data_IF_783577358417
#
_entry.id   IF_783577358417
#
_cell.length_a   1.000
_cell.length_b   1.000
_cell.length_c   1.000
_cell.angle_alpha   90.00
_cell.angle_beta   90.00
_cell.angle_gamma   90.00
#
_symmetry.space_group_name_H-M   'P 1'
#
loop_
_entity.id
_entity.type
_entity.pdbx_description
1 polymer ?
#
# COMPACT_ATOMS: atom_id res chain seq x y z
N UNK A 1 -37.94 -84.08 -72.79
CA UNK A 1 -37.67 -85.77 -72.27
C UNK A 1 -36.49 -85.91 -71.22
N UNK A 2 -36.47 -86.57 -70.16
CA UNK A 2 -37.10 -85.92 -68.95
C UNK A 2 -36.79 -85.86 -67.69
N UNK A 3 -36.73 -86.87 -66.35
CA UNK A 3 -35.92 -86.10 -65.49
C UNK A 3 -35.23 -86.91 -64.37
N UNK A 4 -34.63 -86.80 -63.41
CA UNK A 4 -35.46 -87.52 -62.02
C UNK A 4 -34.62 -87.47 -60.87
N UNK A 5 -35.16 -86.74 -59.72
CA UNK A 5 -35.07 -86.92 -58.74
C UNK A 5 -34.01 -88.65 -58.47
N UNK A 6 -33.40 -88.22 -57.12
CA UNK A 6 -33.98 -89.17 -55.35
C UNK A 6 -32.97 -87.99 -54.77
N UNK A 7 -33.77 -87.95 -53.03
CA UNK A 7 -33.49 -87.86 -51.97
C UNK A 7 -31.50 -87.90 -51.77
N UNK A 8 -30.89 -87.79 -50.68
CA UNK A 8 -31.44 -87.79 -49.57
C UNK A 8 -30.12 -87.02 -48.51
N UNK A 9 -30.47 -86.81 -47.34
CA UNK A 9 -29.61 -86.85 -45.93
C UNK A 9 -28.47 -85.73 -46.18
N UNK A 10 -28.53 -85.26 -44.83
CA UNK A 10 -26.68 -85.02 -44.03
C UNK A 10 -26.62 -83.49 -44.35
N UNK A 11 -26.84 -82.77 -43.52
CA UNK A 11 -26.14 -81.42 -41.91
C UNK A 11 -24.92 -81.10 -42.62
N UNK A 12 -24.98 -79.50 -42.05
CA UNK A 12 -23.98 -78.71 -41.22
C UNK A 12 -23.72 -77.31 -42.01
N UNK A 13 -23.59 -76.36 -41.11
CA UNK A 13 -22.75 -75.45 -41.49
C UNK A 13 -23.72 -74.27 -41.31
N UNK A 14 -24.40 -73.43 -39.76
CA UNK A 14 -24.84 -72.20 -39.68
C UNK A 14 -24.00 -71.71 -39.90
N UNK A 15 -23.81 -70.60 -41.13
CA UNK A 15 -23.70 -69.63 -40.85
C UNK A 15 -22.96 -68.02 -40.46
N UNK A 16 -21.72 -67.69 -40.68
CA UNK A 16 -21.38 -66.36 -41.19
C UNK A 16 -21.18 -65.53 -39.67
N UNK A 17 -20.43 -65.89 -39.06
CA UNK A 17 -19.18 -64.92 -37.93
C UNK A 17 -18.08 -63.99 -38.64
N UNK A 18 -17.92 -63.54 -39.46
CA UNK A 18 -17.57 -62.41 -40.15
C UNK A 18 -17.69 -60.80 -39.77
N UNK A 19 -18.91 -60.08 -40.01
CA UNK A 19 -18.99 -58.87 -39.96
C UNK A 19 -18.90 -57.62 -38.58
N UNK A 20 -19.75 -58.55 -38.05
CA UNK A 20 -20.21 -57.87 -36.89
C UNK A 20 -18.55 -57.26 -35.77
N UNK A 21 -17.36 -57.82 -36.33
CA UNK A 21 -16.06 -57.86 -35.45
C UNK A 21 -15.39 -56.73 -36.16
N UNK A 22 -15.28 -56.37 -37.22
CA UNK A 22 -14.71 -55.96 -38.07
C UNK A 22 -15.11 -54.51 -38.03
N UNK A 23 -16.55 -54.07 -37.73
CA UNK A 23 -17.08 -52.37 -37.74
C UNK A 23 -16.60 -51.58 -36.07
N UNK A 24 -16.83 -52.77 -35.33
CA UNK A 24 -16.24 -51.98 -33.68
C UNK A 24 -14.77 -52.24 -33.33
N UNK A 25 -13.57 -52.55 -34.36
CA UNK A 25 -12.14 -52.46 -34.37
C UNK A 25 -12.49 -50.87 -34.91
N UNK A 26 -12.84 -50.49 -36.06
CA UNK A 26 -12.37 -49.27 -36.80
C UNK A 26 -12.98 -48.00 -35.96
N UNK A 27 -14.22 -48.12 -35.13
CA UNK A 27 -14.39 -47.53 -33.85
C UNK A 27 -13.38 -47.12 -32.84
N UNK A 28 -12.97 -47.83 -32.46
CA UNK A 28 -11.89 -47.95 -31.47
C UNK A 28 -10.47 -47.01 -31.86
N UNK A 29 -10.19 -47.79 -33.41
CA UNK A 29 -8.57 -46.97 -33.88
C UNK A 29 -8.67 -45.71 -34.17
N UNK A 30 -10.44 -45.13 -34.02
CA UNK A 30 -10.59 -43.59 -34.42
C UNK A 30 -10.25 -42.65 -33.32
N UNK A 31 -10.46 -43.74 -31.48
CA UNK A 31 -10.34 -42.83 -30.17
C UNK A 31 -8.80 -42.34 -30.60
N UNK A 32 -7.91 -42.68 -30.82
CA UNK A 32 -6.15 -43.19 -30.30
C UNK A 32 -5.78 -41.60 -31.91
N UNK A 33 -6.85 -41.02 -32.18
CA UNK A 33 -6.04 -40.02 -33.42
C UNK A 33 -6.43 -38.46 -32.26
N UNK A 34 -5.52 -38.19 -31.63
CA UNK A 34 -5.80 -36.94 -31.16
C UNK A 34 -5.67 -36.06 -32.34
N UNK A 35 -6.37 -35.33 -32.68
CA UNK A 35 -6.07 -34.35 -33.78
C UNK A 35 -5.31 -33.36 -33.11
N UNK A 36 -4.15 -33.23 -34.73
CA UNK A 36 -2.89 -32.29 -34.34
C UNK A 36 -3.30 -30.71 -34.32
N UNK A 37 -3.26 -30.23 -33.25
CA UNK A 37 -3.95 -28.93 -32.80
C UNK A 37 -2.64 -27.96 -32.33
N UNK A 38 -2.89 -26.70 -32.38
CA UNK A 38 -1.86 -25.78 -31.56
C UNK A 38 -1.39 -26.20 -30.48
N UNK A 39 -2.68 -26.44 -29.65
CA UNK A 39 -1.94 -27.02 -28.30
C UNK A 39 -1.02 -27.85 -28.51
N UNK A 40 -1.20 -28.91 -29.21
CA UNK A 40 -0.14 -30.06 -28.92
C UNK A 40 1.35 -29.54 -29.74
N UNK A 41 1.19 -28.58 -30.71
CA UNK A 41 2.70 -27.77 -30.41
C UNK A 41 3.44 -27.26 -29.41
N UNK A 42 2.19 -25.94 -28.86
CA UNK A 42 2.52 -24.94 -28.10
C UNK A 42 1.47 -25.49 -27.10
N UNK A 43 1.92 -26.07 -25.78
CA UNK A 43 0.75 -26.07 -24.86
C UNK A 43 0.14 -24.96 -24.15
N UNK A 44 0.33 -23.21 -24.64
CA UNK A 44 -0.17 -22.11 -24.33
C UNK A 44 -0.78 -21.98 -25.28
N UNK A 45 -1.08 -22.37 -26.72
CA UNK A 45 -1.51 -21.81 -27.45
C UNK A 45 -2.79 -21.54 -27.37
N UNK A 46 -3.71 -20.13 -27.41
CA UNK A 46 -4.97 -19.44 -27.09
C UNK A 46 -4.55 -19.06 -25.30
N UNK A 47 -3.79 -18.89 -24.63
CA UNK A 47 -3.41 -18.49 -23.40
C UNK A 47 -3.27 -16.91 -23.72
N UNK A 48 -4.43 -16.05 -23.38
CA UNK A 48 -3.55 -14.03 -24.13
C UNK A 48 -2.59 -13.80 -23.08
N UNK A 49 -1.35 -13.60 -23.07
CA UNK A 49 0.08 -12.77 -22.66
C UNK A 49 -0.56 -12.41 -21.73
N UNK A 50 -0.36 -12.58 -20.17
CA UNK A 50 -0.89 -11.04 -18.95
C UNK A 50 0.53 -10.36 -19.21
N UNK A 51 -0.89 -9.06 -19.22
CA UNK A 51 -0.01 -8.08 -19.54
C UNK A 51 1.08 -7.80 -17.63
N UNK A 52 2.32 -7.63 -18.35
CA UNK A 52 3.13 -7.08 -17.25
C UNK A 52 2.82 -5.72 -17.08
N UNK A 53 2.22 -5.35 -15.25
CA UNK A 53 1.97 -3.83 -15.08
C UNK A 53 2.87 -4.20 -14.46
N UNK A 54 4.45 -3.34 -14.24
CA UNK A 54 4.88 -2.91 -13.02
C UNK A 54 4.73 -2.19 -11.94
N UNK A 55 4.87 -2.65 -10.85
CA UNK A 55 4.39 -2.27 -9.49
C UNK A 55 4.03 -0.69 -9.86
N UNK A 56 3.33 -0.16 -8.96
CA UNK A 56 3.29 1.36 -8.84
C UNK A 56 4.82 1.69 -8.16
N UNK A 57 4.80 2.87 -8.80
CA UNK A 57 6.25 3.42 -8.04
C UNK A 57 6.45 4.05 -6.92
N UNK A 58 7.16 3.97 -6.12
CA UNK A 58 7.61 4.57 -4.62
C UNK A 58 6.57 6.08 -4.96
N UNK A 59 5.83 6.48 -3.69
CA UNK A 59 5.46 7.62 -3.72
C UNK A 59 6.50 8.20 -3.42
N UNK A 60 6.55 9.70 -3.93
CA UNK A 60 8.15 10.93 -3.43
C UNK A 60 8.14 10.55 -1.28
N UNK A 61 8.89 11.09 -1.25
CA UNK A 61 8.95 11.49 0.44
C UNK A 61 7.88 12.53 0.62
N UNK A 62 7.68 12.47 1.50
CA UNK A 62 6.83 13.99 1.92
C UNK A 62 8.12 15.00 2.05
N UNK A 63 7.56 16.63 2.10
CA UNK A 63 8.54 17.53 2.36
C UNK A 63 9.68 17.37 3.52
N UNK A 64 10.16 17.63 3.42
CA UNK A 64 10.81 18.18 4.73
C UNK A 64 10.72 19.22 5.73
N UNK A 65 10.47 19.11 6.86
CA UNK A 65 9.70 20.86 7.76
C UNK A 65 10.79 21.90 7.31
N UNK A 66 10.56 23.13 7.31
CA UNK A 66 11.43 24.26 7.63
C UNK A 66 12.25 24.13 8.37
N UNK A 67 11.84 24.02 9.67
CA UNK A 67 12.30 23.57 10.87
C UNK A 67 11.77 22.42 11.62
N UNK A 68 12.96 21.86 12.26
CA UNK A 68 12.49 21.23 13.55
C UNK A 68 13.73 21.17 14.46
N UNK A 69 12.44 21.14 16.09
CA UNK A 69 12.98 21.95 17.17
C UNK A 69 13.06 20.70 18.34
N UNK A 70 13.73 20.54 19.19
CA UNK A 70 13.62 19.41 20.71
C UNK A 70 13.38 20.20 21.16
N UNK A 71 11.91 19.83 21.81
CA UNK A 71 11.15 21.03 22.78
C UNK A 71 12.23 21.24 23.95
N UNK A 72 12.37 22.87 24.28
CA UNK A 72 13.20 23.42 25.81
C UNK A 72 14.70 23.44 24.78
N UNK A 73 14.75 23.42 23.85
CA UNK A 73 15.65 24.61 22.84
C UNK A 73 15.91 25.43 23.38
N UNK A 74 16.66 26.82 23.63
CA UNK A 74 16.63 27.75 24.01
C UNK A 74 16.21 28.52 22.73
N UNK A 75 15.86 30.12 23.00
CA UNK A 75 14.86 30.60 21.97
C UNK A 75 15.85 31.42 21.26
N UNK A 76 17.18 31.43 21.85
CA UNK A 76 18.30 32.77 20.61
C UNK A 76 18.55 31.30 19.69
N UNK A 77 18.37 30.29 20.25
CA UNK A 77 19.18 29.17 19.26
C UNK A 77 18.19 29.15 18.16
N UNK A 78 16.74 29.14 18.04
CA UNK A 78 16.47 28.67 16.87
C UNK A 78 15.13 29.74 16.70
N UNK A 79 14.90 30.76 16.80
CA UNK A 79 13.84 32.15 17.05
C UNK A 79 15.35 32.74 15.72
N UNK A 80 16.16 33.25 15.46
CA UNK A 80 16.46 34.22 14.23
C UNK A 80 16.41 32.99 12.82
N UNK A 81 16.31 32.03 12.94
CA UNK A 81 16.36 30.69 11.40
C UNK A 81 14.97 31.25 11.36
N UNK A 82 13.89 30.85 12.13
CA UNK A 82 12.38 30.19 11.90
C UNK A 82 11.84 31.98 11.69
N UNK A 83 12.37 33.20 11.72
CA UNK A 83 12.21 34.30 11.33
C UNK A 83 12.21 34.67 10.07
N UNK A 84 13.86 34.33 9.80
CA UNK A 84 14.81 34.78 8.82
C UNK A 84 13.80 33.18 7.42
N UNK A 85 13.67 32.49 7.91
CA UNK A 85 12.67 31.33 6.77
C UNK A 85 11.74 31.37 6.69
N UNK A 86 10.89 32.62 7.54
CA UNK A 86 9.18 32.88 7.56
C UNK A 86 9.50 34.31 6.34
N UNK A 87 10.12 35.11 6.50
CA UNK A 87 10.74 36.29 5.64
C UNK A 87 10.70 35.63 4.17
N UNK A 88 11.47 35.00 4.10
CA UNK A 88 12.29 33.81 2.91
C UNK A 88 11.07 33.27 2.28
N UNK A 89 9.92 33.06 2.67
CA UNK A 89 9.44 31.93 2.44
C UNK A 89 8.09 33.14 1.23
N UNK A 90 7.71 33.97 2.64
CA UNK A 90 6.85 35.44 2.22
C UNK A 90 7.23 36.04 1.28
N UNK A 91 8.59 36.64 1.10
CA UNK A 91 9.21 37.10 0.03
C UNK A 91 9.06 36.39 -1.09
N UNK A 92 8.81 34.87 -1.16
CA UNK A 92 8.68 34.06 -2.92
C UNK A 92 6.99 33.95 -2.41
N UNK A 93 6.32 33.57 -1.77
CA UNK A 93 5.13 33.27 -1.73
C UNK A 93 4.06 34.12 -0.83
N UNK A 94 3.65 35.27 -0.78
CA UNK A 94 2.45 36.22 0.09
C UNK A 94 1.83 35.30 0.89
N UNK A 95 1.01 34.52 -0.06
CA UNK A 95 0.43 33.61 0.55
C UNK A 95 0.87 32.36 1.19
N UNK A 96 1.84 32.02 1.38
CA UNK A 96 2.65 30.57 2.05
C UNK A 96 1.62 30.83 3.33
N UNK A 97 1.07 29.32 3.39
CA UNK A 97 0.34 28.97 4.63
C UNK A 97 1.49 28.31 5.76
N UNK A 98 1.82 28.43 7.03
CA UNK A 98 2.47 27.72 8.09
C UNK A 98 1.94 26.82 9.05
N UNK A 99 2.52 25.68 8.80
CA UNK A 99 2.30 24.65 10.16
C UNK A 99 2.68 24.57 11.12
N UNK A 100 2.52 24.85 12.15
CA UNK A 100 3.37 24.25 13.33
C UNK A 100 2.76 23.05 14.20
N UNK A 101 3.69 21.82 13.83
CA UNK A 101 3.36 20.32 14.46
C UNK A 101 4.05 19.87 15.93
N UNK A 102 3.56 20.02 16.40
CA UNK A 102 4.16 20.03 17.97
C UNK A 102 3.78 18.29 18.15
N UNK A 103 4.86 17.55 17.97
CA UNK A 103 4.92 15.81 18.05
C UNK A 103 5.28 15.33 19.36
N UNK A 104 5.11 14.61 20.05
CA UNK A 104 5.29 13.69 21.41
C UNK A 104 5.40 12.36 20.93
N UNK A 105 6.38 11.83 21.69
CA UNK A 105 6.69 9.90 20.95
C UNK A 105 5.56 9.59 21.87
N UNK A 106 5.02 8.46 20.72
CA UNK A 106 4.23 7.57 21.77
C UNK A 106 4.47 6.62 22.89
N UNK A 107 3.44 6.82 24.34
CA UNK A 107 4.57 6.20 25.59
C UNK A 107 5.63 6.61 25.81
N UNK A 108 5.70 8.09 25.61
CA UNK A 108 6.99 8.80 26.52
C UNK A 108 6.72 8.38 28.10
N UNK A 109 7.55 8.47 28.72
CA UNK A 109 7.82 8.54 30.18
C UNK A 109 8.13 10.07 29.88
N UNK A 110 6.81 11.19 30.14
CA UNK A 110 6.80 12.36 30.75
C UNK A 110 7.11 11.94 32.32
N UNK A 111 8.25 12.58 32.53
CA UNK A 111 8.67 12.42 34.02
C UNK A 111 8.04 13.63 34.88
N UNK A 112 6.92 12.92 35.68
CA UNK A 112 5.96 14.14 35.96
C UNK A 112 6.93 14.76 37.17
N UNK A 113 6.78 16.12 36.79
CA UNK A 113 7.38 16.98 38.16
C UNK A 113 7.62 16.27 39.56
N UNK A 114 8.39 15.86 40.54
CA UNK A 114 9.29 15.07 41.25
C UNK A 114 8.19 14.79 42.31
N UNK A 115 6.76 15.99 42.23
CA UNK A 115 5.71 16.06 43.27
C UNK A 115 4.51 15.62 42.40
N UNK A 116 4.46 14.91 41.54
CA UNK A 116 3.23 14.10 41.14
C UNK A 116 3.51 12.40 41.09
N UNK A 117 3.77 11.53 42.08
CA UNK A 117 3.42 10.17 42.10
C UNK A 117 1.79 9.66 41.77
N UNK A 118 1.59 8.85 40.89
CA UNK A 118 -0.17 8.47 40.68
C UNK A 118 -0.26 8.35 39.49
N UNK A 119 0.39 9.38 38.73
CA UNK A 119 -0.38 9.58 37.04
C UNK A 119 0.10 8.17 36.21
N UNK A 120 -0.86 7.52 36.13
CA UNK A 120 -1.14 6.18 34.75
C UNK A 120 -0.86 6.60 33.80
N UNK A 121 -0.15 6.22 32.91
CA UNK A 121 0.81 6.13 31.83
C UNK A 121 -0.11 6.91 30.41
N UNK A 122 -1.50 6.23 30.01
CA UNK A 122 -2.38 7.04 29.61
C UNK A 122 -2.46 8.32 29.61
N UNK A 123 -2.55 8.93 30.76
CA UNK A 123 -2.50 10.36 30.50
C UNK A 123 -1.38 11.35 30.47
N UNK A 124 -0.41 10.69 30.50
CA UNK A 124 0.93 11.31 29.84
C UNK A 124 1.62 12.05 28.48
N UNK A 125 0.64 11.43 27.62
CA UNK A 125 1.16 11.71 26.08
C UNK A 125 -0.46 12.86 25.87
N UNK A 126 -1.67 13.33 26.32
CA UNK A 126 -2.10 14.24 26.62
C UNK A 126 -2.06 15.05 26.97
N UNK A 127 -1.45 15.50 28.42
CA UNK A 127 -0.75 16.05 29.20
C UNK A 127 0.53 16.78 28.20
N UNK A 128 1.35 16.08 28.07
CA UNK A 128 2.54 16.72 27.16
C UNK A 128 2.24 17.24 25.90
N UNK A 129 1.08 17.27 25.28
CA UNK A 129 0.73 17.98 23.94
C UNK A 129 0.27 18.93 24.43
N UNK A 130 -0.17 19.17 25.07
CA UNK A 130 -0.71 20.62 26.00
C UNK A 130 0.26 21.36 26.19
N UNK A 131 1.21 20.71 27.17
CA UNK A 131 2.38 21.34 27.78
C UNK A 131 3.28 22.23 26.37
N UNK A 132 3.55 21.14 25.59
CA UNK A 132 4.56 21.78 24.31
C UNK A 132 3.84 22.70 23.32
N UNK A 133 2.32 22.27 23.42
CA UNK A 133 1.76 23.62 22.48
C UNK A 133 1.37 24.55 23.10
N UNK A 134 1.28 25.03 24.47
CA UNK A 134 1.00 26.17 25.16
C UNK A 134 2.72 26.19 25.39
N UNK A 135 3.32 26.04 25.96
CA UNK A 135 5.05 26.27 25.61
C UNK A 135 5.82 26.40 24.24
N UNK A 136 6.58 26.08 23.93
CA UNK A 136 7.21 26.16 22.70
C UNK A 136 6.26 26.23 21.28
N UNK A 137 5.46 25.30 21.12
CA UNK A 137 4.63 25.51 20.20
C UNK A 137 4.03 26.72 19.75
N UNK A 138 3.45 27.73 20.78
CA UNK A 138 2.92 29.02 21.22
C UNK A 138 4.30 29.84 20.98
N UNK A 139 5.53 29.52 21.13
CA UNK A 139 6.63 30.54 21.31
C UNK A 139 6.49 30.60 19.59
N UNK A 140 6.62 29.41 18.88
CA UNK A 140 7.24 29.57 17.58
C UNK A 140 6.49 30.05 16.70
N UNK A 141 4.51 29.28 16.90
CA UNK A 141 3.51 30.80 16.52
C UNK A 141 3.73 32.58 17.05
N UNK A 142 3.77 33.02 17.32
CA UNK A 142 4.53 34.24 18.13
C UNK A 142 6.32 34.41 16.89
N UNK A 143 7.07 33.93 16.89
CA UNK A 143 8.22 34.55 16.20
C UNK A 143 7.63 34.30 14.63
N UNK A 144 6.72 33.62 14.39
CA UNK A 144 6.35 33.27 13.51
C UNK A 144 5.39 34.87 12.62
N UNK A 145 4.91 34.94 13.52
CA UNK A 145 4.19 35.99 13.27
C UNK A 145 4.85 37.93 13.95
N UNK A 146 6.24 37.79 14.43
CA UNK A 146 7.11 38.77 14.92
C UNK A 146 7.90 38.80 13.66
N UNK A 147 7.82 37.78 12.63
CA UNK A 147 8.41 38.11 10.90
C UNK A 147 7.32 38.37 10.43
N UNK A 148 6.36 39.06 10.59
CA UNK A 148 5.15 39.40 9.50
C UNK A 148 4.29 38.61 8.81
N UNK A 149 4.47 37.07 9.12
CA UNK A 149 3.09 36.35 8.81
C UNK A 149 1.98 36.26 9.88
N UNK A 150 0.85 36.53 8.70
CA UNK A 150 -0.38 36.89 9.27
C UNK A 150 -0.93 35.51 10.49
N UNK A 151 -1.90 35.87 11.12
CA UNK A 151 -2.43 34.94 12.09
C UNK A 151 -2.97 34.00 11.41
N UNK A 152 -4.16 34.45 10.64
CA UNK A 152 -4.45 33.68 9.50
C UNK A 152 -4.14 32.76 8.88
N UNK A 153 -2.73 33.04 8.41
CA UNK A 153 -1.93 31.30 7.50
C UNK A 153 -1.11 30.88 8.45
N UNK A 154 -1.14 30.73 9.85
CA UNK A 154 -0.54 30.09 10.76
C UNK A 154 -1.64 28.82 10.86
N UNK A 155 -1.35 27.49 10.80
CA UNK A 155 -2.05 26.89 11.55
C UNK A 155 -1.27 26.13 12.99
N UNK A 156 -1.82 25.52 13.98
CA UNK A 156 -0.85 24.88 15.15
C UNK A 156 -1.91 23.61 15.41
N UNK A 157 -1.10 22.46 14.87
CA UNK A 157 -1.69 21.27 15.82
C UNK A 157 -0.68 20.31 16.12
N UNK A 158 -1.14 19.70 17.40
CA UNK A 158 -0.40 18.73 18.20
C UNK A 158 -1.04 17.70 18.11
N UNK A 159 -0.04 16.32 17.93
CA UNK A 159 -0.59 14.60 17.74
C UNK A 159 0.54 14.15 18.28
N UNK A 160 -0.01 13.09 18.84
CA UNK A 160 1.42 11.47 19.21
C UNK A 160 2.23 11.40 17.57
N UNK A 161 3.00 11.56 17.61
CA UNK A 161 3.92 10.77 16.40
C UNK A 161 5.27 9.84 16.95
N UNK A 162 5.26 8.54 16.41
CA UNK A 162 6.30 7.42 16.33
C UNK A 162 7.32 7.55 15.90
N UNK A 163 7.43 8.89 14.79
CA UNK A 163 8.95 9.39 14.11
C UNK A 163 9.48 10.49 15.05
N UNK A 164 9.19 10.63 16.26
CA UNK A 164 10.22 11.30 17.08
C UNK A 164 10.40 10.47 18.43
N UNK A 165 11.73 10.51 19.14
CA UNK A 165 11.92 9.93 20.23
C UNK A 165 12.31 10.89 21.27
N UNK A 166 11.86 12.82 21.29
CA UNK A 166 11.73 13.26 22.09
C UNK A 166 10.43 14.32 21.41
N UNK A 167 10.16 15.01 22.65
CA UNK A 167 9.01 16.18 22.31
C UNK A 167 9.44 17.19 21.19
N UNK A 168 8.95 17.51 20.27
CA UNK A 168 9.62 18.33 18.67
C UNK A 168 8.82 19.42 18.41
N UNK A 169 9.12 19.97 18.07
CA UNK A 169 8.28 21.09 16.97
C UNK A 169 8.73 21.06 15.78
N UNK A 170 7.71 20.80 14.79
CA UNK A 170 7.92 20.67 13.66
C UNK A 170 7.09 22.23 13.18
N UNK A 171 7.73 23.06 11.80
CA UNK A 171 7.38 23.84 11.36
C UNK A 171 7.29 23.30 9.98
N UNK A 172 6.03 23.62 9.53
CA UNK A 172 6.19 23.35 7.71
C UNK A 172 5.27 24.72 6.56
N UNK A 173 5.75 24.51 5.66
CA UNK A 173 5.30 25.50 4.51
C UNK A 173 4.95 25.03 3.18
N UNK A 174 3.34 25.63 3.07
CA UNK A 174 2.68 25.31 1.97
C UNK A 174 2.39 26.61 0.57
#
# INVERSE_FOLDING_TARGET
>A
MPPVSIQDFFRAGRQGAPTALALSFTLLALTGCKLVDQKTFNPQAGVPPKPYVPPARPAPPPPPPLIAMVAGTPEADWKPQVQDMARRALARKPTALFTVRCLVPPGSPVVPPADVEGRSAEGAVPTALITLASGDGRAVMQALMDAGVPQTQVEMTAMPDSTVTKPTVRVYVR
#
